data_IF_892275109339
#
_entry.id   IF_892275109339
#
_cell.length_a   1.000
_cell.length_b   1.000
_cell.length_c   1.000
_cell.angle_alpha   90.00
_cell.angle_beta   90.00
_cell.angle_gamma   90.00
#
_symmetry.space_group_name_H-M   'P 1'
#
loop_
_entity.id
_entity.type
_entity.pdbx_description
1 polymer ?
2 non-polymer ?
3 non-polymer ?
4 non-polymer ?
5 non-polymer ?
6 non-polymer ?
7 non-polymer ?
8 water ?
#
# COMPACT_ATOMS: atom_id res chain seq x y z
N UNK A 3 -6.24 -3.38 -27.42
CA UNK A 3 -6.97 -2.71 -26.35
C UNK A 3 -8.14 -1.92 -26.91
N UNK A 4 -9.34 -2.44 -26.77
CA UNK A 4 -10.53 -1.78 -27.30
C UNK A 4 -10.94 -0.59 -26.44
N UNK A 5 -11.98 0.12 -26.89
CA UNK A 5 -12.57 1.21 -26.13
C UNK A 5 -13.41 0.66 -24.99
N UNK A 6 -13.68 1.54 -24.00
CA UNK A 6 -14.24 1.09 -22.73
C UNK A 6 -15.59 0.41 -22.93
N UNK A 7 -16.52 1.09 -23.60
CA UNK A 7 -17.84 0.52 -23.82
C UNK A 7 -17.76 -0.75 -24.65
N UNK A 8 -16.81 -0.82 -25.59
CA UNK A 8 -16.62 -2.04 -26.36
C UNK A 8 -16.07 -3.17 -25.49
N UNK A 9 -15.07 -2.87 -24.65
CA UNK A 9 -14.49 -3.86 -23.75
C UNK A 9 -15.55 -4.43 -22.80
N UNK A 10 -16.40 -3.57 -22.25
CA UNK A 10 -17.34 -3.99 -21.23
C UNK A 10 -18.56 -4.70 -21.83
N UNK A 11 -19.12 -5.62 -21.04
CA UNK A 11 -20.25 -6.41 -21.49
C UNK A 11 -21.62 -5.77 -21.33
N UNK A 12 -21.74 -4.63 -20.66
CA UNK A 12 -23.04 -4.00 -20.47
C UNK A 12 -22.82 -2.58 -19.91
N UNK A 13 -23.77 -1.69 -20.10
CA UNK A 13 -23.70 -0.38 -19.43
C UNK A 13 -24.18 -0.50 -17.99
N UNK A 14 -23.83 0.51 -17.20
CA UNK A 14 -24.35 0.57 -15.84
C UNK A 14 -25.87 0.67 -15.91
N UNK A 15 -26.62 -0.18 -15.19
CA UNK A 15 -28.09 -0.11 -15.27
C UNK A 15 -28.63 1.15 -14.61
N UNK A 16 -29.71 1.70 -15.22
CA UNK A 16 -30.35 2.89 -14.65
C UNK A 16 -30.80 2.66 -13.22
N UNK A 17 -31.17 1.42 -12.88
CA UNK A 17 -31.60 1.13 -11.52
C UNK A 17 -30.45 1.25 -10.53
N UNK A 18 -29.22 0.95 -10.96
CA UNK A 18 -28.09 1.18 -10.06
C UNK A 18 -27.90 2.66 -9.80
N UNK A 19 -27.95 3.47 -10.86
CA UNK A 19 -27.83 4.93 -10.71
C UNK A 19 -28.86 5.45 -9.73
N UNK A 20 -30.11 5.01 -9.87
CA UNK A 20 -31.19 5.45 -8.99
C UNK A 20 -30.86 5.14 -7.54
N UNK A 21 -30.42 3.92 -7.25
CA UNK A 21 -30.06 3.58 -5.88
C UNK A 21 -28.85 4.39 -5.42
N UNK A 22 -27.87 4.60 -6.30
CA UNK A 22 -26.66 5.31 -5.91
C UNK A 22 -26.96 6.75 -5.53
N UNK A 23 -27.86 7.40 -6.29
CA UNK A 23 -28.18 8.80 -6.03
C UNK A 23 -28.94 8.98 -4.72
N UNK A 24 -29.68 7.95 -4.30
CA UNK A 24 -30.43 8.00 -3.06
C UNK A 24 -29.57 7.75 -1.84
N UNK A 25 -28.36 7.23 -2.00
CA UNK A 25 -27.45 6.96 -0.88
C UNK A 25 -26.01 7.27 -1.29
N UNK A 26 -25.75 8.55 -1.57
CA UNK A 26 -24.41 8.95 -2.01
C UNK A 26 -23.39 8.87 -0.88
N UNK A 27 -23.83 8.78 0.38
CA UNK A 27 -22.90 8.62 1.50
C UNK A 27 -22.32 7.22 1.53
N UNK A 28 -23.18 6.19 1.43
CA UNK A 28 -22.67 4.83 1.29
C UNK A 28 -21.78 4.70 0.07
N UNK A 29 -22.21 5.29 -1.06
CA UNK A 29 -21.38 5.30 -2.26
C UNK A 29 -19.99 5.87 -1.98
N UNK A 30 -19.94 7.06 -1.38
CA UNK A 30 -18.67 7.72 -1.11
C UNK A 30 -17.78 6.89 -0.18
N UNK A 31 -18.35 6.34 0.88
CA UNK A 31 -17.54 5.58 1.82
C UNK A 31 -16.98 4.32 1.16
N UNK A 32 -17.81 3.63 0.40
CA UNK A 32 -17.33 2.45 -0.32
C UNK A 32 -16.34 2.85 -1.41
N UNK A 33 -16.58 3.97 -2.07
CA UNK A 33 -15.63 4.47 -3.08
C UNK A 33 -14.27 4.73 -2.45
N UNK A 34 -14.25 5.42 -1.31
CA UNK A 34 -13.03 5.66 -0.56
C UNK A 34 -12.30 4.34 -0.26
N UNK A 35 -13.04 3.32 0.18
CA UNK A 35 -12.42 2.02 0.51
C UNK A 35 -11.87 1.33 -0.74
N UNK A 36 -12.57 1.49 -1.86
CA UNK A 36 -12.15 0.89 -3.12
C UNK A 36 -10.83 1.47 -3.61
N UNK A 37 -10.67 2.78 -3.46
CA UNK A 37 -9.39 3.39 -3.81
C UNK A 37 -8.28 2.82 -2.95
N UNK A 38 -8.54 2.69 -1.64
CA UNK A 38 -7.56 2.07 -0.74
C UNK A 38 -7.28 0.61 -1.13
N UNK A 39 -8.22 -0.12 -1.43
CA UNK A 39 -8.06 -1.53 -1.83
C UNK A 39 -7.34 -1.62 -3.17
N UNK A 40 -7.52 -0.76 -4.04
CA UNK A 40 -6.73 -0.79 -5.26
C UNK A 40 -5.26 -0.63 -4.96
N UNK A 41 -4.90 0.30 -4.06
CA UNK A 41 -3.52 0.42 -3.62
C UNK A 41 -3.05 -0.83 -2.88
N UNK A 42 -3.88 -1.35 -1.97
CA UNK A 42 -3.47 -2.52 -1.23
C UNK A 42 -3.34 -3.74 -2.13
N UNK A 43 -4.24 -3.88 -3.12
CA UNK A 43 -4.11 -4.96 -4.09
C UNK A 43 -2.83 -4.82 -4.91
N UNK A 44 -2.50 -3.59 -5.33
CA UNK A 44 -1.27 -3.36 -6.08
C UNK A 44 -0.05 -3.75 -5.26
N UNK A 45 -0.09 -3.48 -3.94
CA UNK A 45 1.03 -3.87 -3.10
C UNK A 45 1.11 -5.38 -2.92
N UNK A 46 -0.05 -6.04 -2.79
CA UNK A 46 -0.05 -7.50 -2.69
C UNK A 46 0.52 -8.15 -3.95
N UNK A 47 0.32 -7.52 -5.10
CA UNK A 47 0.90 -8.05 -6.34
C UNK A 47 2.42 -7.86 -6.35
N UNK A 48 2.90 -6.71 -5.86
CA UNK A 48 4.33 -6.51 -5.70
C UNK A 48 4.93 -7.60 -4.81
N UNK A 49 4.29 -7.86 -3.68
CA UNK A 49 4.79 -8.87 -2.76
C UNK A 49 4.74 -10.25 -3.37
N UNK A 50 3.69 -10.56 -4.13
CA UNK A 50 3.54 -11.90 -4.70
C UNK A 50 4.49 -12.09 -5.88
N UNK A 51 4.71 -11.07 -6.69
CA UNK A 51 5.55 -11.19 -7.87
C UNK A 51 6.81 -10.35 -7.70
N UNK A 52 7.59 -10.65 -6.66
CA UNK A 52 8.73 -9.87 -6.21
C UNK A 52 9.91 -9.89 -7.18
N UNK A 53 9.85 -10.68 -8.25
CA UNK A 53 10.88 -10.67 -9.28
C UNK A 53 10.42 -10.07 -10.60
N UNK A 54 9.13 -9.80 -10.77
CA UNK A 54 8.61 -9.17 -11.98
C UNK A 54 8.83 -7.67 -11.89
N UNK A 55 10.02 -7.23 -12.32
CA UNK A 55 10.41 -5.83 -12.13
C UNK A 55 9.47 -4.87 -12.84
N UNK A 56 9.04 -5.20 -14.06
CA UNK A 56 8.09 -4.35 -14.77
C UNK A 56 6.80 -4.19 -13.97
N UNK A 57 6.27 -5.30 -13.46
CA UNK A 57 5.09 -5.25 -12.61
C UNK A 57 5.35 -4.40 -11.37
N UNK A 58 6.51 -4.59 -10.73
CA UNK A 58 6.80 -3.91 -9.47
C UNK A 58 6.86 -2.41 -9.67
N UNK A 59 7.50 -1.96 -10.74
CA UNK A 59 7.60 -0.52 -10.98
C UNK A 59 6.24 0.07 -11.32
N UNK A 60 5.41 -0.65 -12.08
CA UNK A 60 4.09 -0.12 -12.41
C UNK A 60 3.20 -0.09 -11.18
N UNK A 61 3.21 -1.17 -10.40
CA UNK A 61 2.29 -1.28 -9.26
C UNK A 61 2.64 -0.29 -8.16
N UNK A 62 3.93 -0.09 -7.91
CA UNK A 62 4.33 0.91 -6.92
C UNK A 62 3.77 2.29 -7.27
N UNK A 63 3.94 2.70 -8.52
CA UNK A 63 3.44 4.00 -8.94
C UNK A 63 1.91 4.03 -8.97
N UNK A 64 1.29 2.92 -9.36
CA UNK A 64 -0.16 2.85 -9.34
C UNK A 64 -0.70 2.97 -7.91
N UNK A 65 -0.07 2.26 -6.97
CA UNK A 65 -0.52 2.32 -5.58
C UNK A 65 -0.48 3.74 -5.05
N UNK A 66 0.56 4.51 -5.39
CA UNK A 66 0.63 5.90 -4.95
C UNK A 66 -0.50 6.74 -5.56
N UNK A 67 -0.81 6.52 -6.83
CA UNK A 67 -1.92 7.28 -7.44
C UNK A 67 -3.23 6.95 -6.76
N UNK A 68 -3.47 5.67 -6.47
CA UNK A 68 -4.72 5.28 -5.83
C UNK A 68 -4.80 5.79 -4.40
N UNK A 69 -3.66 5.89 -3.70
CA UNK A 69 -3.66 6.46 -2.36
C UNK A 69 -3.99 7.96 -2.39
N UNK A 70 -3.54 8.66 -3.43
CA UNK A 70 -3.97 10.05 -3.61
C UNK A 70 -5.49 10.12 -3.75
N UNK A 71 -6.06 9.25 -4.60
CA UNK A 71 -7.51 9.22 -4.76
C UNK A 71 -8.19 8.95 -3.42
N UNK A 72 -7.65 7.99 -2.66
CA UNK A 72 -8.18 7.66 -1.34
C UNK A 72 -8.22 8.91 -0.44
N UNK A 73 -7.12 9.65 -0.39
CA UNK A 73 -7.08 10.88 0.40
C UNK A 73 -8.01 11.95 -0.17
N UNK A 74 -8.12 12.03 -1.50
CA UNK A 74 -9.03 13.01 -2.09
C UNK A 74 -10.49 12.72 -1.72
N UNK A 75 -10.90 11.45 -1.75
CA UNK A 75 -12.27 11.12 -1.34
C UNK A 75 -12.48 11.47 0.13
N UNK A 76 -11.47 11.22 0.97
CA UNK A 76 -11.59 11.54 2.39
C UNK A 76 -11.78 13.04 2.59
N UNK A 77 -11.05 13.87 1.82
CA UNK A 77 -11.19 15.31 1.94
C UNK A 77 -12.57 15.77 1.48
N UNK A 78 -13.08 15.21 0.40
CA UNK A 78 -14.43 15.55 -0.06
C UNK A 78 -15.46 15.19 1.00
N UNK A 79 -15.37 13.97 1.53
CA UNK A 79 -16.27 13.55 2.61
C UNK A 79 -16.23 14.52 3.77
N UNK A 80 -15.02 14.91 4.21
CA UNK A 80 -14.92 15.86 5.31
C UNK A 80 -15.61 17.17 4.96
N UNK A 81 -15.41 17.65 3.73
CA UNK A 81 -16.03 18.90 3.30
C UNK A 81 -17.56 18.84 3.35
N UNK A 82 -18.13 17.66 3.10
CA UNK A 82 -19.58 17.49 3.04
C UNK A 82 -20.18 16.91 4.31
N UNK A 83 -19.38 16.72 5.36
CA UNK A 83 -19.91 16.17 6.60
C UNK A 83 -20.37 14.73 6.50
N UNK A 84 -19.61 13.89 5.79
CA UNK A 84 -19.89 12.46 5.70
C UNK A 84 -18.99 11.76 6.72
N UNK A 85 -19.52 11.27 7.83
CA UNK A 85 -18.67 10.61 8.83
C UNK A 85 -18.22 9.23 8.34
N UNK A 86 -17.11 8.78 8.90
CA UNK A 86 -16.60 7.46 8.60
C UNK A 86 -17.45 6.41 9.28
N UNK A 87 -17.71 5.32 8.58
CA UNK A 87 -18.46 4.21 9.20
C UNK A 87 -18.04 2.92 8.48
N UNK A 88 -18.09 1.80 9.20
CA UNK A 88 -17.73 0.50 8.60
C UNK A 88 -18.69 0.15 7.47
N UNK A 89 -18.13 -0.13 6.29
CA UNK A 89 -18.89 -0.58 5.13
C UNK A 89 -18.16 -1.77 4.54
N UNK A 90 -18.75 -2.96 4.66
CA UNK A 90 -18.10 -4.19 4.22
C UNK A 90 -17.90 -4.17 2.71
N UNK A 91 -16.90 -4.92 2.24
CA UNK A 91 -16.66 -5.02 0.81
C UNK A 91 -17.84 -5.67 0.11
N UNK A 92 -18.07 -5.27 -1.13
CA UNK A 92 -19.08 -5.88 -1.95
C UNK A 92 -18.62 -7.19 -2.53
N UNK A 93 -19.49 -7.77 -3.37
CA UNK A 93 -19.24 -9.07 -3.97
C UNK A 93 -18.37 -8.99 -5.21
N UNK A 94 -18.27 -7.82 -5.83
CA UNK A 94 -17.75 -7.65 -7.18
C UNK A 94 -16.35 -8.21 -7.37
N UNK A 95 -15.35 -7.59 -6.72
CA UNK A 95 -13.97 -8.01 -6.95
C UNK A 95 -13.75 -9.46 -6.52
N UNK A 96 -14.47 -9.92 -5.49
CA UNK A 96 -14.33 -11.31 -5.07
C UNK A 96 -14.91 -12.25 -6.12
N UNK A 97 -16.04 -11.87 -6.72
CA UNK A 97 -16.60 -12.67 -7.79
C UNK A 97 -15.68 -12.78 -8.98
N UNK A 98 -15.07 -11.66 -9.39
CA UNK A 98 -14.16 -11.69 -10.53
C UNK A 98 -12.91 -12.50 -10.22
N UNK A 99 -12.42 -12.42 -9.00
CA UNK A 99 -11.16 -13.15 -8.64
C UNK A 99 -11.39 -14.66 -8.60
N UNK A 100 -12.63 -15.12 -8.46
CA UNK A 100 -12.94 -16.55 -8.53
C UNK A 100 -12.65 -17.14 -9.90
N UNK A 101 -12.57 -16.31 -10.94
CA UNK A 101 -12.32 -16.79 -12.29
C UNK A 101 -10.83 -16.86 -12.63
N UNK A 102 -9.96 -16.54 -11.69
CA UNK A 102 -8.52 -16.58 -11.94
C UNK A 102 -8.04 -18.03 -11.89
N UNK A 103 -7.30 -18.44 -12.90
CA UNK A 103 -6.73 -19.78 -12.93
C UNK A 103 -5.68 -19.91 -11.83
N UNK A 104 -5.57 -21.12 -11.29
CA UNK A 104 -4.84 -21.33 -10.04
C UNK A 104 -3.35 -21.55 -10.23
N UNK A 105 -2.85 -21.53 -11.46
CA UNK A 105 -1.46 -21.87 -11.74
C UNK A 105 -0.79 -20.78 -12.54
N UNK A 106 0.51 -20.58 -12.27
CA UNK A 106 1.30 -19.66 -13.07
C UNK A 106 1.61 -20.30 -14.41
N UNK A 107 1.84 -19.49 -15.46
CA UNK A 107 1.84 -18.02 -15.46
C UNK A 107 0.47 -17.40 -15.75
N UNK A 108 -0.54 -18.22 -16.06
CA UNK A 108 -1.83 -17.67 -16.44
C UNK A 108 -2.56 -17.08 -15.23
N UNK A 109 -2.19 -17.47 -14.01
CA UNK A 109 -2.76 -16.85 -12.83
C UNK A 109 -2.51 -15.34 -12.83
N UNK A 110 -1.28 -14.94 -13.14
CA UNK A 110 -0.95 -13.50 -13.18
C UNK A 110 -1.67 -12.80 -14.33
N UNK A 111 -1.69 -13.42 -15.51
CA UNK A 111 -2.39 -12.83 -16.65
C UNK A 111 -3.86 -12.62 -16.32
N UNK A 112 -4.50 -13.64 -15.73
CA UNK A 112 -5.92 -13.53 -15.39
C UNK A 112 -6.14 -12.47 -14.33
N UNK A 113 -5.21 -12.37 -13.37
CA UNK A 113 -5.31 -11.34 -12.34
C UNK A 113 -5.27 -9.95 -12.96
N UNK A 114 -4.36 -9.73 -13.92
CA UNK A 114 -4.27 -8.43 -14.56
C UNK A 114 -5.48 -8.15 -15.44
N UNK A 115 -6.06 -9.17 -16.06
CA UNK A 115 -7.25 -8.95 -16.87
C UNK A 115 -8.41 -8.52 -15.98
N UNK A 116 -8.58 -9.18 -14.82
CA UNK A 116 -9.62 -8.78 -13.88
C UNK A 116 -9.42 -7.33 -13.47
N UNK A 117 -8.17 -6.92 -13.24
CA UNK A 117 -7.90 -5.54 -12.92
C UNK A 117 -8.31 -4.59 -14.02
N UNK A 118 -8.05 -4.97 -15.28
CA UNK A 118 -8.49 -4.13 -16.39
C UNK A 118 -10.00 -3.97 -16.38
N UNK A 119 -10.73 -5.03 -16.02
CA UNK A 119 -12.18 -4.94 -15.99
C UNK A 119 -12.66 -4.04 -14.86
N UNK A 120 -12.03 -4.14 -13.68
CA UNK A 120 -12.45 -3.30 -12.55
C UNK A 120 -12.25 -1.83 -12.88
N UNK A 121 -11.11 -1.49 -13.50
CA UNK A 121 -10.84 -0.09 -13.83
C UNK A 121 -11.74 0.39 -14.96
N UNK A 122 -11.98 -0.46 -15.97
CA UNK A 122 -12.86 -0.08 -17.07
C UNK A 122 -14.29 0.15 -16.57
N UNK A 123 -14.79 -0.73 -15.69
CA UNK A 123 -16.13 -0.55 -15.16
C UNK A 123 -16.22 0.72 -14.32
N UNK A 124 -15.20 0.97 -13.50
CA UNK A 124 -15.16 2.22 -12.73
C UNK A 124 -15.21 3.43 -13.65
N UNK A 125 -14.51 3.38 -14.78
CA UNK A 125 -14.54 4.52 -15.69
C UNK A 125 -15.93 4.68 -16.31
N UNK A 126 -16.53 3.57 -16.75
CA UNK A 126 -17.87 3.61 -17.32
C UNK A 126 -18.89 4.11 -16.30
N UNK A 127 -18.75 3.72 -15.04
CA UNK A 127 -19.76 4.05 -14.05
C UNK A 127 -19.65 5.50 -13.60
N UNK A 128 -18.42 6.00 -13.41
CA UNK A 128 -18.21 7.44 -13.22
C UNK A 128 -18.89 8.23 -14.31
N UNK A 129 -18.66 7.83 -15.57
CA UNK A 129 -19.27 8.54 -16.69
C UNK A 129 -20.79 8.50 -16.63
N UNK A 130 -21.36 7.36 -16.20
CA UNK A 130 -22.81 7.28 -16.10
C UNK A 130 -23.34 8.16 -14.98
N UNK A 131 -22.54 8.38 -13.94
CA UNK A 131 -23.02 9.06 -12.75
C UNK A 131 -23.02 10.58 -12.91
N UNK A 132 -21.95 11.12 -13.50
CA UNK A 132 -21.66 12.56 -13.37
C UNK A 132 -22.77 13.47 -13.91
N UNK A 133 -23.56 13.10 -14.94
CA UNK A 133 -24.68 13.99 -15.31
C UNK A 133 -25.70 14.17 -14.21
N UNK A 134 -25.69 13.34 -13.17
CA UNK A 134 -26.68 13.39 -12.10
C UNK A 134 -26.16 14.01 -10.82
N UNK A 135 -24.87 14.26 -10.72
CA UNK A 135 -24.22 14.73 -9.49
C UNK A 135 -24.12 16.25 -9.47
N UNK A 136 -23.91 16.77 -8.26
CA UNK A 136 -23.64 18.19 -8.09
C UNK A 136 -22.28 18.54 -8.68
N UNK A 137 -22.04 19.85 -8.85
CA UNK A 137 -20.89 20.29 -9.65
C UNK A 137 -19.58 19.83 -9.04
N UNK A 138 -19.40 19.99 -7.75
CA UNK A 138 -18.13 19.63 -7.07
C UNK A 138 -17.86 18.13 -7.24
N UNK A 139 -18.85 17.32 -6.95
CA UNK A 139 -18.62 15.87 -7.02
C UNK A 139 -18.48 15.40 -8.46
N UNK A 140 -19.26 15.97 -9.38
CA UNK A 140 -19.11 15.60 -10.79
C UNK A 140 -17.74 15.96 -11.33
N UNK A 141 -17.20 17.10 -10.91
CA UNK A 141 -15.85 17.53 -11.33
C UNK A 141 -14.81 16.53 -10.80
N UNK A 142 -14.95 16.19 -9.52
CA UNK A 142 -14.02 15.24 -8.91
C UNK A 142 -14.10 13.90 -9.63
N UNK A 143 -15.32 13.39 -9.80
CA UNK A 143 -15.52 12.10 -10.44
C UNK A 143 -15.06 12.11 -11.89
N UNK A 144 -15.17 13.26 -12.58
CA UNK A 144 -14.68 13.34 -13.95
C UNK A 144 -13.15 13.21 -14.01
N UNK A 145 -12.44 13.84 -13.07
CA UNK A 145 -11.00 13.65 -12.99
C UNK A 145 -10.61 12.20 -12.75
N UNK A 146 -11.36 11.51 -11.89
CA UNK A 146 -11.04 10.12 -11.60
C UNK A 146 -11.30 9.22 -12.81
N UNK A 147 -12.38 9.50 -13.54
CA UNK A 147 -12.72 8.76 -14.75
C UNK A 147 -11.56 8.70 -15.73
N UNK A 148 -10.86 9.82 -15.90
CA UNK A 148 -9.74 9.83 -16.84
C UNK A 148 -8.62 8.92 -16.37
N UNK A 149 -8.35 8.88 -15.06
CA UNK A 149 -7.32 7.99 -14.56
C UNK A 149 -7.71 6.52 -14.71
N UNK A 150 -9.00 6.20 -14.55
CA UNK A 150 -9.44 4.81 -14.69
C UNK A 150 -9.16 4.29 -16.09
N UNK A 151 -9.42 5.11 -17.11
CA UNK A 151 -9.12 4.71 -18.48
C UNK A 151 -7.64 4.39 -18.65
N UNK A 152 -6.78 5.22 -18.07
CA UNK A 152 -5.34 4.95 -18.13
C UNK A 152 -4.98 3.68 -17.36
N UNK A 153 -5.61 3.46 -16.20
CA UNK A 153 -5.32 2.25 -15.45
C UNK A 153 -5.86 1.01 -16.16
N UNK A 154 -7.01 1.13 -16.82
CA UNK A 154 -7.53 0.04 -17.63
C UNK A 154 -6.53 -0.33 -18.73
N UNK A 155 -6.01 0.68 -19.44
CA UNK A 155 -5.00 0.41 -20.46
C UNK A 155 -3.74 -0.16 -19.85
N UNK A 156 -3.30 0.38 -18.71
CA UNK A 156 -2.11 -0.12 -18.06
C UNK A 156 -2.22 -1.57 -17.64
N UNK A 157 -3.37 -1.96 -17.06
CA UNK A 157 -3.56 -3.34 -16.63
C UNK A 157 -3.59 -4.29 -17.82
N UNK A 158 -4.33 -3.93 -18.87
CA UNK A 158 -4.43 -4.78 -20.04
C UNK A 158 -3.09 -4.88 -20.76
N UNK A 159 -2.31 -3.78 -20.79
CA UNK A 159 -1.01 -3.85 -21.45
C UNK A 159 -0.02 -4.66 -20.64
N UNK A 160 -0.13 -4.64 -19.32
CA UNK A 160 0.74 -5.48 -18.51
C UNK A 160 0.39 -6.96 -18.69
N UNK A 161 -0.90 -7.26 -18.86
CA UNK A 161 -1.32 -8.63 -19.10
C UNK A 161 -0.74 -9.16 -20.41
N UNK A 162 -0.73 -8.33 -21.46
CA UNK A 162 -0.10 -8.75 -22.71
C UNK A 162 1.41 -8.87 -22.56
N UNK A 163 2.00 -8.10 -21.65
CA UNK A 163 3.44 -8.20 -21.41
C UNK A 163 3.84 -9.56 -20.87
N UNK A 164 2.92 -10.27 -20.20
CA UNK A 164 3.23 -11.53 -19.54
C UNK A 164 2.45 -12.71 -20.10
N UNK A 165 1.58 -12.50 -21.09
CA UNK A 165 0.65 -13.52 -21.50
C UNK A 165 0.61 -13.68 -23.01
N UNK A 166 0.02 -14.81 -23.43
CA UNK A 166 -0.19 -15.10 -24.83
C UNK A 166 -1.46 -14.41 -25.30
N UNK A 167 -1.37 -13.68 -26.41
CA UNK A 167 -2.50 -12.95 -26.97
C UNK A 167 -3.75 -13.82 -27.10
N UNK A 168 -3.57 -15.09 -27.48
CA UNK A 168 -4.72 -15.98 -27.67
C UNK A 168 -5.38 -16.31 -26.35
N UNK A 169 -4.60 -16.64 -25.32
CA UNK A 169 -5.17 -16.95 -24.02
C UNK A 169 -5.81 -15.73 -23.37
N UNK A 170 -5.26 -14.54 -23.64
CA UNK A 170 -5.85 -13.32 -23.08
C UNK A 170 -7.23 -13.08 -23.66
N UNK A 171 -7.39 -13.26 -24.98
CA UNK A 171 -8.69 -13.06 -25.61
C UNK A 171 -9.74 -13.98 -25.00
N UNK A 172 -9.38 -15.23 -24.71
CA UNK A 172 -10.35 -16.15 -24.10
C UNK A 172 -10.58 -15.82 -22.63
N UNK A 173 -9.56 -15.33 -21.94
CA UNK A 173 -9.75 -14.91 -20.56
C UNK A 173 -10.67 -13.69 -20.49
N UNK A 174 -10.47 -12.72 -21.37
CA UNK A 174 -11.34 -11.55 -21.43
C UNK A 174 -12.79 -11.96 -21.65
N UNK A 175 -13.01 -12.94 -22.53
CA UNK A 175 -14.38 -13.38 -22.81
C UNK A 175 -15.03 -13.98 -21.57
N UNK A 176 -14.27 -14.73 -20.77
CA UNK A 176 -14.84 -15.34 -19.58
C UNK A 176 -15.18 -14.29 -18.52
N UNK A 177 -14.24 -13.37 -18.25
CA UNK A 177 -14.47 -12.37 -17.22
C UNK A 177 -15.52 -11.35 -17.66
N UNK A 178 -15.53 -11.00 -18.95
CA UNK A 178 -16.54 -10.07 -19.46
C UNK A 178 -17.94 -10.58 -19.19
N UNK A 179 -18.18 -11.88 -19.42
CA UNK A 179 -19.49 -12.46 -19.16
C UNK A 179 -19.83 -12.44 -17.67
N UNK A 180 -18.87 -12.83 -16.82
CA UNK A 180 -19.14 -12.84 -15.38
C UNK A 180 -19.27 -11.43 -14.84
N UNK A 181 -18.50 -10.49 -15.38
CA UNK A 181 -18.59 -9.10 -14.95
C UNK A 181 -19.97 -8.52 -15.25
N UNK A 182 -20.47 -8.75 -16.47
CA UNK A 182 -21.81 -8.32 -16.84
C UNK A 182 -22.85 -8.92 -15.91
N UNK A 183 -22.67 -10.20 -15.54
CA UNK A 183 -23.62 -10.85 -14.64
C UNK A 183 -23.59 -10.19 -13.26
N UNK A 184 -22.41 -9.88 -12.75
CA UNK A 184 -22.30 -9.20 -11.47
C UNK A 184 -22.94 -7.81 -11.51
N UNK A 185 -22.86 -7.13 -12.65
CA UNK A 185 -23.38 -5.78 -12.75
C UNK A 185 -24.90 -5.78 -12.96
N UNK A 186 -25.44 -6.76 -13.69
CA UNK A 186 -26.86 -6.74 -13.99
C UNK A 186 -27.71 -7.55 -13.01
N UNK A 187 -27.10 -8.42 -12.21
CA UNK A 187 -27.83 -9.23 -11.26
C UNK A 187 -28.39 -8.39 -10.13
N UNK A 188 -29.48 -8.85 -9.50
CA UNK A 188 -29.94 -8.20 -8.27
C UNK A 188 -28.88 -8.31 -7.18
N UNK A 189 -28.89 -7.32 -6.28
CA UNK A 189 -27.90 -7.26 -5.23
C UNK A 189 -28.57 -6.84 -3.94
N UNK A 190 -27.99 -7.26 -2.83
CA UNK A 190 -28.55 -6.98 -1.51
C UNK A 190 -28.10 -5.64 -0.94
N UNK A 191 -27.04 -5.05 -1.48
CA UNK A 191 -26.45 -3.85 -0.91
C UNK A 191 -26.03 -2.90 -2.02
N UNK A 192 -25.92 -1.62 -1.67
CA UNK A 192 -25.38 -0.62 -2.58
C UNK A 192 -23.88 -0.48 -2.34
N UNK A 193 -23.10 -0.65 -3.39
CA UNK A 193 -21.66 -0.43 -3.39
C UNK A 193 -21.33 0.24 -4.72
N UNK A 194 -20.12 0.77 -4.84
CA UNK A 194 -19.75 1.39 -6.10
C UNK A 194 -19.89 0.41 -7.26
N UNK A 195 -19.54 -0.86 -7.04
CA UNK A 195 -19.60 -1.88 -8.07
C UNK A 195 -20.70 -2.91 -7.80
N UNK A 196 -21.71 -2.56 -7.01
CA UNK A 196 -22.79 -3.49 -6.73
C UNK A 196 -23.66 -3.72 -7.96
N UNK A 197 -24.44 -4.79 -7.90
CA UNK A 197 -25.49 -5.04 -8.86
C UNK A 197 -26.68 -4.14 -8.59
N UNK A 198 -27.78 -4.46 -9.26
CA UNK A 198 -29.02 -3.70 -9.14
C UNK A 198 -29.63 -3.97 -7.77
N UNK A 199 -29.85 -2.96 -6.94
CA UNK A 199 -30.45 -3.21 -5.61
C UNK A 199 -31.92 -3.61 -5.68
N UNK B 3 9.07 14.04 22.37
CA UNK B 3 9.94 13.67 21.25
C UNK B 3 11.41 13.76 21.63
N UNK B 4 11.97 12.74 22.30
CA UNK B 4 13.41 12.74 22.56
C UNK B 4 14.23 12.69 21.28
N UNK B 5 15.50 13.09 21.40
CA UNK B 5 16.43 12.91 20.30
C UNK B 5 16.67 11.42 20.05
N UNK B 6 17.13 11.10 18.84
CA UNK B 6 17.11 9.71 18.39
C UNK B 6 18.11 8.86 19.17
N UNK B 7 19.32 9.36 19.35
CA UNK B 7 20.28 8.62 20.17
C UNK B 7 19.76 8.41 21.59
N UNK B 8 18.98 9.37 22.11
CA UNK B 8 18.41 9.25 23.44
C UNK B 8 17.25 8.27 23.48
N UNK B 9 16.43 8.26 22.42
CA UNK B 9 15.29 7.35 22.34
C UNK B 9 15.74 5.89 22.27
N UNK B 10 16.86 5.62 21.59
CA UNK B 10 17.29 4.25 21.33
C UNK B 10 18.16 3.68 22.44
N UNK B 11 18.09 2.35 22.61
CA UNK B 11 18.82 1.66 23.65
C UNK B 11 20.30 1.42 23.39
N UNK B 12 20.78 1.67 22.17
CA UNK B 12 22.13 1.28 21.79
C UNK B 12 22.48 1.85 20.42
N UNK B 13 23.75 2.14 20.15
CA UNK B 13 24.14 2.51 18.79
C UNK B 13 24.29 1.27 17.91
N UNK B 14 24.26 1.51 16.60
CA UNK B 14 24.55 0.44 15.66
C UNK B 14 25.95 -0.09 15.91
N UNK B 15 26.13 -1.38 16.20
CA UNK B 15 27.47 -1.90 16.48
C UNK B 15 28.38 -1.80 15.27
N UNK B 16 29.67 -1.60 15.55
CA UNK B 16 30.64 -1.50 14.46
C UNK B 16 30.71 -2.78 13.64
N UNK B 17 30.50 -3.93 14.29
CA UNK B 17 30.52 -5.20 13.56
C UNK B 17 29.40 -5.29 12.53
N UNK B 18 28.24 -4.69 12.80
CA UNK B 18 27.19 -4.70 11.80
C UNK B 18 27.56 -3.87 10.58
N UNK B 19 28.19 -2.72 10.79
CA UNK B 19 28.56 -1.86 9.67
C UNK B 19 29.60 -2.55 8.79
N UNK B 20 30.54 -3.26 9.41
CA UNK B 20 31.53 -3.98 8.62
C UNK B 20 30.89 -5.09 7.79
N UNK B 21 29.91 -5.79 8.36
CA UNK B 21 29.18 -6.79 7.58
C UNK B 21 28.40 -6.14 6.45
N UNK B 22 27.74 -5.01 6.73
CA UNK B 22 26.94 -4.35 5.71
C UNK B 22 27.80 -3.91 4.54
N UNK B 23 28.99 -3.35 4.82
CA UNK B 23 29.86 -2.87 3.76
C UNK B 23 30.39 -4.02 2.93
N UNK B 24 30.54 -5.21 3.52
CA UNK B 24 31.00 -6.38 2.77
C UNK B 24 29.91 -7.02 1.93
N UNK B 25 28.66 -6.58 2.05
CA UNK B 25 27.55 -7.20 1.34
C UNK B 25 26.50 -6.15 1.02
N UNK B 26 26.88 -5.14 0.21
CA UNK B 26 26.00 -4.00 -0.01
C UNK B 26 24.85 -4.32 -0.97
N UNK B 27 24.97 -5.36 -1.80
CA UNK B 27 23.87 -5.71 -2.69
C UNK B 27 22.71 -6.32 -1.90
N UNK B 28 23.01 -7.20 -0.95
CA UNK B 28 21.96 -7.72 -0.07
C UNK B 28 21.36 -6.59 0.77
N UNK B 29 22.21 -5.71 1.27
CA UNK B 29 21.73 -4.56 2.03
C UNK B 29 20.73 -3.75 1.21
N UNK B 30 21.09 -3.45 -0.03
CA UNK B 30 20.22 -2.65 -0.88
C UNK B 30 18.90 -3.37 -1.15
N UNK B 31 18.95 -4.69 -1.38
CA UNK B 31 17.72 -5.45 -1.63
C UNK B 31 16.84 -5.42 -0.40
N UNK B 32 17.40 -5.74 0.77
CA UNK B 32 16.60 -5.70 1.98
C UNK B 32 16.11 -4.29 2.28
N UNK B 33 16.91 -3.28 1.96
CA UNK B 33 16.46 -1.90 2.14
C UNK B 33 15.25 -1.61 1.26
N UNK B 34 15.30 -2.01 0.00
CA UNK B 34 14.15 -1.87 -0.89
C UNK B 34 12.93 -2.56 -0.29
N UNK B 35 13.12 -3.77 0.23
CA UNK B 35 11.99 -4.50 0.81
C UNK B 35 11.45 -3.81 2.05
N UNK B 36 12.31 -3.14 2.79
CA UNK B 36 11.89 -2.52 4.03
C UNK B 36 11.04 -1.28 3.75
N UNK B 37 11.39 -0.54 2.69
CA UNK B 37 10.56 0.58 2.27
C UNK B 37 9.19 0.11 1.83
N UNK B 38 9.14 -1.02 1.09
CA UNK B 38 7.85 -1.58 0.70
C UNK B 38 7.06 -2.05 1.91
N UNK B 39 7.71 -2.72 2.85
CA UNK B 39 6.98 -3.24 4.03
C UNK B 39 6.48 -2.05 4.90
N UNK B 40 7.20 -0.94 4.93
CA UNK B 40 6.71 0.21 5.68
C UNK B 40 5.39 0.72 5.09
N UNK B 41 5.34 0.85 3.78
CA UNK B 41 4.08 1.24 3.12
C UNK B 41 3.01 0.18 3.31
N UNK B 42 3.38 -1.10 3.17
CA UNK B 42 2.41 -2.17 3.34
C UNK B 42 1.90 -2.22 4.77
N UNK B 43 2.79 -2.06 5.76
CA UNK B 43 2.34 -1.97 7.15
C UNK B 43 1.41 -0.78 7.35
N UNK B 44 1.74 0.36 6.74
CA UNK B 44 0.87 1.54 6.80
C UNK B 44 -0.53 1.22 6.30
N UNK B 45 -0.62 0.57 5.15
CA UNK B 45 -1.94 0.23 4.61
C UNK B 45 -2.67 -0.76 5.51
N UNK B 46 -1.94 -1.68 6.17
CA UNK B 46 -2.59 -2.62 7.09
C UNK B 46 -3.25 -1.91 8.27
N UNK B 47 -2.63 -0.83 8.76
CA UNK B 47 -3.19 -0.06 9.86
C UNK B 47 -4.45 0.68 9.44
N UNK B 48 -4.44 1.25 8.23
CA UNK B 48 -5.66 1.84 7.67
C UNK B 48 -6.78 0.81 7.65
N UNK B 49 -6.48 -0.39 7.16
CA UNK B 49 -7.50 -1.44 7.07
C UNK B 49 -8.05 -1.77 8.46
N UNK B 50 -7.15 -1.94 9.44
CA UNK B 50 -7.57 -2.32 10.78
C UNK B 50 -8.27 -1.19 11.51
N UNK B 51 -7.93 0.06 11.22
CA UNK B 51 -8.49 1.19 11.94
C UNK B 51 -9.20 2.13 10.98
N UNK B 52 -10.13 1.58 10.19
CA UNK B 52 -10.69 2.24 9.03
C UNK B 52 -11.69 3.35 9.36
N UNK B 53 -11.92 3.65 10.64
CA UNK B 53 -12.70 4.83 10.99
C UNK B 53 -11.93 5.78 11.89
N UNK B 54 -10.65 5.51 12.16
CA UNK B 54 -9.75 6.46 12.83
C UNK B 54 -9.25 7.44 11.78
N UNK B 55 -9.94 8.55 11.62
CA UNK B 55 -9.61 9.51 10.55
C UNK B 55 -8.15 10.00 10.62
N UNK B 56 -7.68 10.45 11.76
CA UNK B 56 -6.30 10.98 11.89
C UNK B 56 -5.28 9.91 11.44
N UNK B 57 -5.47 8.68 11.90
CA UNK B 57 -4.51 7.60 11.53
C UNK B 57 -4.57 7.38 10.03
N UNK B 58 -5.78 7.36 9.48
CA UNK B 58 -5.92 7.01 8.07
C UNK B 58 -5.25 8.05 7.18
N UNK B 59 -5.46 9.34 7.50
CA UNK B 59 -4.84 10.41 6.72
C UNK B 59 -3.32 10.38 6.83
N UNK B 60 -2.77 10.14 8.01
CA UNK B 60 -1.29 10.09 8.16
C UNK B 60 -0.70 8.84 7.48
N UNK B 61 -1.46 7.76 7.56
CA UNK B 61 -0.83 6.53 7.03
C UNK B 61 -0.94 6.49 5.51
N UNK B 62 -1.88 7.05 4.99
CA UNK B 62 -1.99 7.12 3.51
C UNK B 62 -0.81 7.91 2.95
N UNK B 63 -0.60 9.10 3.51
CA UNK B 63 0.52 9.91 3.05
C UNK B 63 1.85 9.24 3.34
N UNK B 64 1.97 8.59 4.50
CA UNK B 64 3.20 7.90 4.84
C UNK B 64 3.47 6.77 3.86
N UNK B 65 2.44 6.00 3.53
CA UNK B 65 2.59 4.91 2.58
C UNK B 65 3.11 5.41 1.24
N UNK B 66 2.61 6.57 0.79
CA UNK B 66 3.08 7.13 -0.47
C UNK B 66 4.54 7.56 -0.39
N UNK B 67 4.96 8.15 0.73
CA UNK B 67 6.36 8.52 0.86
C UNK B 67 7.25 7.28 0.84
N UNK B 68 6.83 6.19 1.50
CA UNK B 68 7.64 4.99 1.55
C UNK B 68 7.68 4.27 0.20
N UNK B 69 6.62 4.37 -0.59
CA UNK B 69 6.64 3.80 -1.93
C UNK B 69 7.56 4.58 -2.84
N UNK B 70 7.65 5.90 -2.65
CA UNK B 70 8.64 6.68 -3.38
C UNK B 70 10.04 6.20 -3.03
N UNK B 71 10.30 5.96 -1.74
CA UNK B 71 11.58 5.40 -1.34
C UNK B 71 11.80 4.03 -1.97
N UNK B 72 10.77 3.18 -1.96
CA UNK B 72 10.85 1.87 -2.59
C UNK B 72 11.28 1.98 -4.05
N UNK B 73 10.69 2.92 -4.79
CA UNK B 73 11.02 3.09 -6.20
C UNK B 73 12.44 3.63 -6.36
N UNK B 74 12.85 4.54 -5.48
CA UNK B 74 14.20 5.10 -5.54
C UNK B 74 15.27 4.02 -5.35
N UNK B 75 15.08 3.14 -4.37
CA UNK B 75 16.04 2.06 -4.17
C UNK B 75 16.08 1.16 -5.41
N UNK B 76 14.91 0.87 -5.98
CA UNK B 76 14.84 0.07 -7.21
C UNK B 76 15.67 0.69 -8.31
N UNK B 77 15.53 2.01 -8.52
CA UNK B 77 16.31 2.68 -9.55
C UNK B 77 17.80 2.67 -9.23
N UNK B 78 18.17 2.69 -7.95
CA UNK B 78 19.58 2.59 -7.59
C UNK B 78 20.12 1.20 -7.85
N UNK B 79 19.32 0.15 -7.57
CA UNK B 79 19.77 -1.19 -7.90
C UNK B 79 19.97 -1.35 -9.40
N UNK B 80 19.14 -0.69 -10.21
CA UNK B 80 19.29 -0.78 -11.66
C UNK B 80 20.61 -0.18 -12.10
N UNK B 81 20.92 1.02 -11.61
CA UNK B 81 22.18 1.68 -11.96
C UNK B 81 23.40 0.85 -11.57
N UNK B 82 23.27 0.03 -10.52
CA UNK B 82 24.43 -0.72 -9.98
C UNK B 82 24.34 -2.21 -10.30
N UNK B 83 23.46 -2.60 -11.23
CA UNK B 83 23.41 -3.99 -11.65
C UNK B 83 23.06 -4.96 -10.55
N UNK B 84 22.35 -4.51 -9.52
CA UNK B 84 21.92 -5.42 -8.46
C UNK B 84 20.72 -6.22 -8.97
N UNK B 85 20.80 -7.55 -8.97
CA UNK B 85 19.68 -8.36 -9.48
C UNK B 85 18.54 -8.40 -8.49
N UNK B 86 17.32 -8.42 -9.03
CA UNK B 86 16.12 -8.58 -8.21
C UNK B 86 16.07 -9.99 -7.65
N UNK B 87 16.69 -10.19 -6.49
CA UNK B 87 16.78 -11.54 -5.88
C UNK B 87 15.89 -11.58 -4.65
N UNK B 88 15.20 -12.69 -4.38
CA UNK B 88 14.36 -12.83 -3.18
C UNK B 88 15.23 -12.91 -1.94
N UNK B 89 14.97 -12.02 -0.98
CA UNK B 89 15.72 -11.96 0.26
C UNK B 89 14.73 -11.97 1.42
N UNK B 90 14.83 -12.99 2.27
CA UNK B 90 13.87 -13.20 3.34
C UNK B 90 13.89 -12.02 4.31
N UNK B 91 12.77 -11.85 5.01
CA UNK B 91 12.71 -10.83 6.05
C UNK B 91 13.61 -11.20 7.22
N UNK B 92 14.11 -10.16 7.90
CA UNK B 92 14.84 -10.37 9.13
C UNK B 92 13.92 -10.67 10.29
N UNK B 93 14.54 -10.82 11.47
CA UNK B 93 13.82 -11.10 12.70
C UNK B 93 13.35 -9.84 13.41
N UNK B 94 13.76 -8.66 12.93
CA UNK B 94 13.64 -7.43 13.70
C UNK B 94 12.20 -7.02 13.91
N UNK B 95 11.49 -6.71 12.81
CA UNK B 95 10.13 -6.19 12.94
C UNK B 95 9.20 -7.20 13.62
N UNK B 96 9.30 -8.47 13.26
CA UNK B 96 8.44 -9.47 13.88
C UNK B 96 8.81 -9.67 15.35
N UNK B 97 10.10 -9.56 15.68
CA UNK B 97 10.48 -9.59 17.09
C UNK B 97 9.82 -8.46 17.88
N UNK B 98 9.76 -7.27 17.29
CA UNK B 98 9.15 -6.14 18.00
C UNK B 98 7.63 -6.30 18.09
N UNK B 99 7.01 -6.84 17.03
CA UNK B 99 5.56 -6.99 17.04
C UNK B 99 5.07 -7.96 18.11
N UNK B 100 5.91 -8.89 18.55
CA UNK B 100 5.50 -9.81 19.60
C UNK B 100 5.25 -9.11 20.92
N UNK B 101 5.70 -7.87 21.09
CA UNK B 101 5.47 -7.11 22.30
C UNK B 101 4.15 -6.37 22.30
N UNK B 102 3.45 -6.33 21.17
CA UNK B 102 2.19 -5.61 21.09
C UNK B 102 1.14 -6.32 21.91
N UNK B 103 0.51 -5.59 22.83
CA UNK B 103 -0.59 -6.14 23.60
C UNK B 103 -1.77 -6.49 22.69
N UNK B 104 -2.59 -7.44 23.14
CA UNK B 104 -3.60 -8.06 22.29
C UNK B 104 -4.96 -7.38 22.36
N UNK B 105 -5.13 -6.35 23.19
CA UNK B 105 -6.42 -5.73 23.41
C UNK B 105 -6.36 -4.24 23.12
N UNK B 106 -7.41 -3.72 22.48
CA UNK B 106 -7.50 -2.29 22.25
C UNK B 106 -7.83 -1.58 23.57
N UNK B 107 -7.51 -0.27 23.68
CA UNK B 107 -6.86 0.58 22.69
C UNK B 107 -5.34 0.61 22.82
N UNK B 108 -4.81 -0.12 23.80
CA UNK B 108 -3.37 -0.14 23.97
C UNK B 108 -2.69 -0.95 22.86
N UNK B 109 -3.42 -1.87 22.22
CA UNK B 109 -2.88 -2.57 21.06
C UNK B 109 -2.43 -1.60 19.97
N UNK B 110 -3.26 -0.60 19.66
CA UNK B 110 -2.90 0.40 18.67
C UNK B 110 -1.72 1.24 19.15
N UNK B 111 -1.73 1.64 20.42
CA UNK B 111 -0.66 2.48 20.95
C UNK B 111 0.67 1.76 20.87
N UNK B 112 0.68 0.48 21.24
CA UNK B 112 1.92 -0.31 21.17
C UNK B 112 2.42 -0.42 19.74
N UNK B 113 1.50 -0.67 18.79
CA UNK B 113 1.89 -0.76 17.39
C UNK B 113 2.54 0.54 16.92
N UNK B 114 1.98 1.68 17.34
CA UNK B 114 2.55 2.96 16.93
C UNK B 114 3.92 3.19 17.57
N UNK B 115 4.09 2.77 18.83
CA UNK B 115 5.40 2.92 19.47
C UNK B 115 6.45 2.05 18.77
N UNK B 116 6.07 0.83 18.36
CA UNK B 116 7.00 -0.02 17.61
C UNK B 116 7.39 0.65 16.30
N UNK B 117 6.42 1.23 15.59
CA UNK B 117 6.74 1.98 14.39
C UNK B 117 7.74 3.10 14.64
N UNK B 118 7.58 3.81 15.77
CA UNK B 118 8.54 4.86 16.11
C UNK B 118 9.95 4.31 16.28
N UNK B 119 10.09 3.15 16.92
CA UNK B 119 11.43 2.59 17.11
C UNK B 119 12.06 2.15 15.80
N UNK B 120 11.26 1.51 14.92
CA UNK B 120 11.79 1.08 13.63
C UNK B 120 12.29 2.27 12.82
N UNK B 121 11.51 3.36 12.80
CA UNK B 121 11.94 4.54 12.05
C UNK B 121 13.13 5.22 12.72
N UNK B 122 13.17 5.26 14.04
CA UNK B 122 14.31 5.87 14.72
C UNK B 122 15.59 5.07 14.48
N UNK B 123 15.50 3.74 14.54
CA UNK B 123 16.67 2.91 14.29
C UNK B 123 17.16 3.06 12.86
N UNK B 124 16.24 3.11 11.90
CA UNK B 124 16.63 3.31 10.51
C UNK B 124 17.37 4.61 10.34
N UNK B 125 16.90 5.66 11.00
CA UNK B 125 17.58 6.95 10.96
C UNK B 125 18.98 6.84 11.55
N UNK B 126 19.09 6.27 12.76
CA UNK B 126 20.39 6.09 13.39
C UNK B 126 21.32 5.25 12.52
N UNK B 127 20.77 4.22 11.88
CA UNK B 127 21.62 3.29 11.14
C UNK B 127 22.06 3.87 9.79
N UNK B 128 21.17 4.59 9.09
CA UNK B 128 21.59 5.33 7.91
C UNK B 128 22.74 6.28 8.26
N UNK B 129 22.62 7.01 9.37
CA UNK B 129 23.64 7.97 9.76
C UNK B 129 24.97 7.27 10.03
N UNK B 130 24.93 6.11 10.69
CA UNK B 130 26.14 5.36 10.94
C UNK B 130 26.78 4.87 9.65
N UNK B 131 25.97 4.59 8.63
CA UNK B 131 26.51 4.04 7.39
C UNK B 131 27.12 5.13 6.51
N UNK B 132 26.51 6.31 6.50
CA UNK B 132 26.81 7.32 5.48
C UNK B 132 28.31 7.57 5.29
N UNK B 133 29.11 7.82 6.35
CA UNK B 133 30.53 8.16 6.14
C UNK B 133 31.36 7.06 5.46
N UNK B 134 30.83 5.86 5.36
CA UNK B 134 31.59 4.72 4.81
C UNK B 134 31.16 4.35 3.39
N UNK B 135 30.11 4.96 2.89
CA UNK B 135 29.60 4.57 1.58
C UNK B 135 30.22 5.44 0.48
N UNK B 136 30.02 5.00 -0.76
CA UNK B 136 30.43 5.82 -1.89
C UNK B 136 29.57 7.09 -1.93
N UNK B 137 29.93 7.99 -2.84
CA UNK B 137 29.30 9.30 -2.87
C UNK B 137 27.82 9.20 -3.23
N UNK B 138 27.49 8.44 -4.27
CA UNK B 138 26.10 8.32 -4.71
C UNK B 138 25.24 7.71 -3.61
N UNK B 139 25.68 6.61 -3.02
CA UNK B 139 24.88 5.93 -2.01
C UNK B 139 24.87 6.72 -0.69
N UNK B 140 26.00 7.36 -0.35
CA UNK B 140 26.06 8.13 0.88
C UNK B 140 25.10 9.31 0.87
N UNK B 141 24.99 10.00 -0.27
CA UNK B 141 24.05 11.11 -0.37
C UNK B 141 22.61 10.65 -0.37
N UNK B 142 22.34 9.51 -1.02
CA UNK B 142 20.99 8.95 -1.00
C UNK B 142 20.57 8.61 0.42
N UNK B 143 21.45 7.91 1.15
CA UNK B 143 21.13 7.51 2.51
C UNK B 143 21.04 8.72 3.44
N UNK B 144 21.84 9.74 3.19
CA UNK B 144 21.79 10.99 3.98
C UNK B 144 20.47 11.71 3.77
N UNK B 145 19.98 11.74 2.54
CA UNK B 145 18.66 12.34 2.26
C UNK B 145 17.49 11.61 2.89
N UNK B 146 17.65 10.31 3.18
CA UNK B 146 16.57 9.53 3.85
C UNK B 146 16.57 9.84 5.35
N UNK B 147 17.69 10.27 5.92
CA UNK B 147 17.79 10.54 7.39
C UNK B 147 16.66 11.46 7.84
N UNK B 148 16.49 12.62 7.19
CA UNK B 148 15.47 13.59 7.58
C UNK B 148 14.06 12.96 7.53
N UNK B 149 13.81 12.10 6.56
CA UNK B 149 12.48 11.45 6.43
C UNK B 149 12.28 10.52 7.62
N UNK B 150 13.30 9.77 7.97
CA UNK B 150 13.13 8.77 9.04
C UNK B 150 12.90 9.46 10.37
N UNK B 151 13.66 10.53 10.63
CA UNK B 151 13.43 11.28 11.86
C UNK B 151 12.01 11.81 11.91
N UNK B 152 11.52 12.34 10.78
CA UNK B 152 10.15 12.83 10.71
C UNK B 152 9.14 11.71 10.93
N UNK B 153 9.43 10.51 10.39
CA UNK B 153 8.53 9.38 10.58
C UNK B 153 8.58 8.88 12.01
N UNK B 154 9.77 8.87 12.62
CA UNK B 154 9.86 8.54 14.04
C UNK B 154 9.00 9.50 14.85
N UNK B 155 9.14 10.80 14.61
CA UNK B 155 8.33 11.79 15.32
C UNK B 155 6.84 11.59 15.07
N UNK B 156 6.46 11.29 13.83
CA UNK B 156 5.05 11.11 13.51
C UNK B 156 4.43 9.93 14.21
N UNK B 157 5.12 8.78 14.22
CA UNK B 157 4.59 7.60 14.90
C UNK B 157 4.41 7.86 16.40
N UNK B 158 5.45 8.42 17.04
CA UNK B 158 5.36 8.69 18.47
C UNK B 158 4.26 9.69 18.78
N UNK B 159 4.17 10.76 17.98
CA UNK B 159 3.10 11.73 18.16
C UNK B 159 1.73 11.10 17.98
N UNK B 160 1.60 10.16 17.04
CA UNK B 160 0.32 9.49 16.86
C UNK B 160 -0.01 8.60 18.05
N UNK B 161 1.00 7.96 18.64
CA UNK B 161 0.76 7.16 19.84
C UNK B 161 0.24 8.03 20.98
N UNK B 162 0.81 9.22 21.14
CA UNK B 162 0.32 10.15 22.17
C UNK B 162 -1.09 10.62 21.89
N UNK B 163 -1.46 10.66 20.61
CA UNK B 163 -2.81 11.10 20.25
C UNK B 163 -3.86 10.11 20.73
N UNK B 164 -3.54 8.82 20.77
CA UNK B 164 -4.52 7.79 21.07
C UNK B 164 -4.28 7.11 22.42
N UNK B 165 -3.33 7.61 23.22
CA UNK B 165 -2.96 6.88 24.41
C UNK B 165 -2.52 7.78 25.55
N UNK B 166 -2.49 7.19 26.74
CA UNK B 166 -2.13 7.92 27.95
C UNK B 166 -0.62 7.98 28.10
N UNK B 167 -0.12 9.16 28.47
CA UNK B 167 1.31 9.37 28.66
C UNK B 167 1.94 8.36 29.61
N UNK B 168 1.14 7.78 30.50
CA UNK B 168 1.65 6.75 31.42
C UNK B 168 2.02 5.49 30.66
N UNK B 169 1.03 4.86 30.00
CA UNK B 169 1.27 3.60 29.33
C UNK B 169 2.16 3.75 28.10
N UNK B 170 2.29 4.96 27.55
CA UNK B 170 3.24 5.17 26.46
C UNK B 170 4.68 5.12 26.99
N UNK B 171 4.95 5.83 28.08
CA UNK B 171 6.25 5.69 28.74
C UNK B 171 6.50 4.25 29.17
N UNK B 172 5.45 3.54 29.61
CA UNK B 172 5.61 2.12 29.93
C UNK B 172 5.94 1.31 28.69
N UNK B 173 5.26 1.59 27.60
CA UNK B 173 5.49 0.84 26.36
C UNK B 173 6.87 1.15 25.77
N UNK B 174 7.26 2.43 25.79
CA UNK B 174 8.53 2.83 25.22
C UNK B 174 9.68 2.12 25.95
N UNK B 175 9.56 1.99 27.27
CA UNK B 175 10.62 1.35 28.05
C UNK B 175 10.74 -0.13 27.70
N UNK B 176 9.62 -0.81 27.50
CA UNK B 176 9.68 -2.24 27.18
C UNK B 176 10.21 -2.45 25.76
N UNK B 177 9.71 -1.69 24.80
CA UNK B 177 10.14 -1.91 23.43
C UNK B 177 11.61 -1.53 23.26
N UNK B 178 12.06 -0.49 23.97
CA UNK B 178 13.47 -0.08 23.88
C UNK B 178 14.38 -1.21 24.31
N UNK B 179 14.00 -1.94 25.35
CA UNK B 179 14.79 -3.06 25.84
C UNK B 179 14.85 -4.19 24.82
N UNK B 180 13.70 -4.56 24.25
CA UNK B 180 13.68 -5.64 23.27
C UNK B 180 14.39 -5.23 21.99
N UNK B 181 14.29 -3.96 21.60
CA UNK B 181 14.89 -3.50 20.35
C UNK B 181 16.41 -3.51 20.44
N UNK B 182 16.98 -3.06 21.57
CA UNK B 182 18.44 -3.04 21.67
C UNK B 182 19.01 -4.45 21.71
N UNK B 183 18.27 -5.44 22.24
CA UNK B 183 18.81 -6.79 22.22
C UNK B 183 18.69 -7.40 20.83
N UNK B 184 17.64 -7.08 20.08
CA UNK B 184 17.59 -7.47 18.67
C UNK B 184 18.78 -6.91 17.90
N UNK B 185 19.21 -5.68 18.25
CA UNK B 185 20.32 -5.04 17.55
C UNK B 185 21.67 -5.56 18.04
N UNK B 186 21.79 -5.92 19.32
CA UNK B 186 23.08 -6.33 19.86
C UNK B 186 23.27 -7.85 19.88
N UNK B 187 22.22 -8.64 19.63
CA UNK B 187 22.35 -10.09 19.66
C UNK B 187 23.00 -10.62 18.38
N UNK B 188 23.68 -11.76 18.48
CA UNK B 188 24.23 -12.40 17.28
C UNK B 188 23.13 -12.73 16.28
N UNK B 189 23.46 -12.61 14.99
CA UNK B 189 22.47 -12.80 13.95
C UNK B 189 23.13 -13.51 12.77
N UNK B 190 22.33 -14.32 12.07
CA UNK B 190 22.83 -15.25 11.09
C UNK B 190 22.62 -14.78 9.65
N UNK B 191 22.23 -13.52 9.43
CA UNK B 191 21.99 -13.04 8.07
C UNK B 191 22.01 -11.52 8.06
N UNK B 192 22.81 -10.95 7.17
CA UNK B 192 22.90 -9.49 7.05
C UNK B 192 21.60 -8.94 6.50
N UNK B 193 20.90 -8.15 7.31
CA UNK B 193 19.76 -7.37 6.88
C UNK B 193 19.96 -5.95 7.36
N UNK B 194 19.15 -5.02 6.84
CA UNK B 194 19.28 -3.63 7.26
C UNK B 194 19.11 -3.51 8.77
N UNK B 195 18.18 -4.27 9.36
CA UNK B 195 17.94 -4.19 10.79
C UNK B 195 18.44 -5.43 11.53
N UNK B 196 19.43 -6.13 10.97
CA UNK B 196 19.88 -7.37 11.59
C UNK B 196 20.75 -7.10 12.81
N UNK B 197 20.96 -8.15 13.60
CA UNK B 197 21.87 -8.10 14.72
C UNK B 197 23.31 -8.17 14.28
N UNK B 198 24.18 -8.59 15.19
CA UNK B 198 25.63 -8.63 14.89
C UNK B 198 25.97 -9.98 14.26
N UNK B 199 26.70 -10.04 13.14
CA UNK B 199 27.14 -11.32 12.56
C UNK B 199 28.33 -11.91 13.31
#
# INVERSE_FOLDING_TARGET
SLIPEIDAFLGCPTPDAWIEAALADQETLLIDHKNCEFKAASTALSLIAKYNTHLDLINMMSRLAREELVHHEQVLRLMKRRGVPLRPVSAGRYASGLRRLVRAHEPVKLVDTLVVGAFIEARSCERFAALVPHLDEELGRFYHGLLKSEARHYQGYLKLAHNYGDEADIARRVELVRAAEMELIQSPDQELRFHSGIPQ
SLIPEIDAFLGCPTPDAWIEAALADQETLLIDHKNCEFKAASTALSLIAKYNTHLDLINMMSRLAREELVHHEQVLRLMKRRGVPLRPVSAGRYASGLRRLVRAHEPVKLVDTLVVGAFIEARSCERFAALVPHLDEELGRFYHGLLKSEARHYQGYLKLAHNYGDEADIARRVELVRAAEMELIQSPDQELRFHSGIPQ
#
